data_IF_197409351249
#
_entry.id   IF_197409351249
#
_cell.length_a   1.000
_cell.length_b   1.000
_cell.length_c   1.000
_cell.angle_alpha   90.00
_cell.angle_beta   90.00
_cell.angle_gamma   90.00
#
_symmetry.space_group_name_H-M   'P 1'
#
loop_
_entity.id
_entity.type
_entity.pdbx_description
1 polymer ?
#
# COMPACT_ATOMS: atom_id res chain seq x y z
N UNK A 1 -17.94 14.60 11.12
CA UNK A 1 -17.45 15.87 10.19
C UNK A 1 -18.88 15.61 8.93
N UNK A 2 -19.37 16.78 8.62
CA UNK A 2 -20.04 16.50 7.38
C UNK A 2 -19.14 17.26 6.09
N UNK A 3 -19.62 16.27 4.97
CA UNK A 3 -19.17 16.30 3.64
C UNK A 3 -17.68 17.31 3.09
N UNK A 4 -17.07 16.66 3.12
CA UNK A 4 -15.78 17.22 2.14
C UNK A 4 -15.90 17.74 0.78
N UNK A 5 -16.36 16.65 0.09
CA UNK A 5 -16.65 16.44 -1.46
C UNK A 5 -17.95 17.07 -2.06
N UNK A 6 -17.34 17.94 -2.98
CA UNK A 6 -18.89 18.58 -3.31
C UNK A 6 -19.71 17.32 -4.04
N UNK A 7 -20.98 17.09 -3.75
CA UNK A 7 -21.78 16.18 -4.74
C UNK A 7 -22.55 16.68 -5.54
N UNK A 8 -22.05 16.67 -7.27
CA UNK A 8 -22.10 17.03 -8.68
C UNK A 8 -22.88 15.62 -9.39
N UNK A 9 -22.39 15.21 -9.21
CA UNK A 9 -23.07 14.25 -10.05
C UNK A 9 -24.45 13.16 -9.34
N UNK A 10 -25.23 12.57 -10.05
CA UNK A 10 -26.35 12.45 -9.37
C UNK A 10 -26.75 10.71 -9.40
N UNK A 11 -25.87 10.24 -10.87
CA UNK A 11 -25.82 8.90 -10.63
C UNK A 11 -24.51 8.38 -9.88
N UNK A 12 -23.94 9.28 -8.85
CA UNK A 12 -22.61 8.48 -8.36
C UNK A 12 -23.18 7.81 -6.69
N UNK A 13 -22.93 7.02 -6.61
CA UNK A 13 -23.29 6.47 -5.05
C UNK A 13 -21.83 6.78 -3.97
N UNK A 14 -22.30 8.13 -3.40
CA UNK A 14 -21.34 8.70 -3.04
C UNK A 14 -20.48 8.11 -1.40
N UNK A 15 -21.69 6.95 -0.57
CA UNK A 15 -21.44 6.43 0.32
C UNK A 15 -20.34 5.38 -0.21
N UNK A 16 -21.01 4.48 -1.28
CA UNK A 16 -20.17 3.54 -2.03
C UNK A 16 -18.54 3.83 -2.04
N UNK A 17 -18.23 5.07 -2.33
CA UNK A 17 -17.03 5.65 -2.61
C UNK A 17 -15.89 5.43 -1.26
N UNK A 18 -16.54 5.36 0.00
CA UNK A 18 -16.07 5.56 1.07
C UNK A 18 -16.28 4.65 1.93
N UNK A 19 -17.58 3.79 1.70
CA UNK A 19 -17.71 2.64 2.97
C UNK A 19 -16.62 1.88 2.71
N UNK A 20 -16.52 0.75 3.65
CA UNK A 20 -15.58 -0.16 3.93
C UNK A 20 -16.39 -1.46 2.78
N UNK A 21 -15.97 -2.09 2.11
CA UNK A 21 -16.27 -3.02 1.43
C UNK A 21 -15.44 -4.84 1.91
N UNK A 22 -14.85 -4.83 2.51
CA UNK A 22 -13.60 -5.86 3.30
C UNK A 22 -12.54 -6.03 1.74
N UNK A 23 -12.76 -5.92 0.74
CA UNK A 23 -11.48 -5.55 -0.65
C UNK A 23 -10.52 -4.59 -0.11
N UNK A 24 -9.32 -5.16 0.46
CA UNK A 24 -7.88 -4.44 1.00
C UNK A 24 -7.25 -3.00 0.03
N UNK A 25 -7.63 -3.83 -1.64
CA UNK A 25 -7.34 -2.45 -2.41
C UNK A 25 -8.10 -1.40 -2.37
N UNK A 26 -9.76 -1.80 -2.34
CA UNK A 26 -10.65 -0.54 -2.96
C UNK A 26 -10.84 -0.11 -1.87
N UNK A 27 -10.34 -0.69 -0.33
CA UNK A 27 -10.85 0.25 0.92
C UNK A 27 -9.14 0.82 0.67
N UNK A 28 -8.69 0.65 0.72
CA UNK A 28 -7.43 1.63 0.56
C UNK A 28 -7.14 2.77 -0.04
N UNK A 29 -8.14 2.70 -1.47
CA UNK A 29 -8.34 3.65 -2.21
C UNK A 29 -9.24 5.07 -1.87
N UNK A 30 -10.50 4.02 -1.03
CA UNK A 30 -11.13 4.86 -0.74
C UNK A 30 -11.34 5.64 0.48
N UNK A 31 -10.31 5.45 1.21
CA UNK A 31 -9.36 6.19 2.17
C UNK A 31 -8.42 7.06 2.09
N UNK A 32 -7.86 7.32 0.31
CA UNK A 32 -7.17 7.78 -0.27
C UNK A 32 -8.15 9.35 -0.32
N UNK A 33 -9.26 8.63 -1.47
CA UNK A 33 -10.23 9.65 -1.54
C UNK A 33 -11.20 10.81 -0.80
N UNK A 34 -11.36 10.06 0.74
CA UNK A 34 -11.69 10.67 1.70
C UNK A 34 -10.40 11.72 2.42
N UNK A 35 -8.91 11.42 1.91
CA UNK A 35 -8.20 12.38 2.31
C UNK A 35 -7.90 13.71 1.62
N UNK A 36 -8.16 13.46 0.28
CA UNK A 36 -7.84 14.23 -0.92
C UNK A 36 -9.01 15.09 -1.01
N UNK A 37 -10.32 14.82 -0.38
CA UNK A 37 -11.16 15.67 -0.36
C UNK A 37 -11.26 16.78 1.11
N UNK A 38 -10.48 16.03 2.34
CA UNK A 38 -10.73 17.00 2.92
C UNK A 38 -9.44 18.25 3.07
N UNK A 39 -7.90 17.58 2.00
CA UNK A 39 -7.13 18.74 1.58
C UNK A 39 -7.45 19.31 0.32
N UNK A 40 -8.63 19.30 -0.49
CA UNK A 40 -9.32 20.35 -1.58
C UNK A 40 -11.00 20.27 -1.25
N UNK A 41 -11.22 20.89 0.27
CA UNK A 41 -12.51 21.54 0.15
C UNK A 41 -12.95 22.20 -1.29
N UNK A 42 -14.02 21.58 -2.09
CA UNK A 42 -15.09 22.10 -2.69
C UNK A 42 -14.70 21.31 -4.69
N UNK A 43 -14.03 20.55 -4.15
CA UNK A 43 -13.71 19.69 -5.75
C UNK A 43 -14.69 18.72 -5.31
N UNK A 44 -14.87 18.23 -7.03
CA UNK A 44 -16.29 17.36 -6.77
C UNK A 44 -15.29 15.87 -7.00
N UNK A 45 -15.62 14.83 -7.16
CA UNK A 45 -15.15 13.88 -7.52
C UNK A 45 -14.26 13.84 -9.36
N UNK A 46 -14.84 14.51 -9.94
CA UNK A 46 -13.76 14.49 -11.32
C UNK A 46 -12.63 15.47 -11.10
N UNK A 47 -12.79 16.57 -10.38
CA UNK A 47 -11.43 17.46 -9.74
C UNK A 47 -10.30 16.49 -9.41
N UNK A 48 -11.23 15.16 -8.49
CA UNK A 48 -10.33 14.38 -7.29
C UNK A 48 -9.10 13.53 -8.24
N UNK A 49 -9.80 12.79 -9.37
CA UNK A 49 -9.69 12.00 -10.51
C UNK A 49 -8.53 12.59 -10.77
N UNK A 50 -8.99 13.63 -11.48
CA UNK A 50 -8.06 14.42 -12.68
C UNK A 50 -6.83 14.86 -11.66
N UNK A 51 -7.23 15.38 -10.32
CA UNK A 51 -5.56 15.78 -9.21
C UNK A 51 -4.90 14.13 -9.37
N UNK A 52 -5.15 13.02 -9.09
CA UNK A 52 -4.66 11.82 -8.78
C UNK A 52 -4.09 11.71 -10.64
N UNK A 53 -4.22 12.04 -11.55
CA UNK A 53 -4.18 11.72 -12.89
C UNK A 53 -2.84 12.64 -13.06
N UNK A 54 -2.91 13.99 -12.80
CA UNK A 54 -1.93 14.69 -12.63
C UNK A 54 -1.03 14.42 -11.96
N UNK A 55 -1.27 13.89 -11.14
CA UNK A 55 0.32 12.84 -10.73
C UNK A 55 1.30 12.20 -10.92
N UNK A 56 0.49 11.59 -11.53
CA UNK A 56 0.69 10.08 -11.95
C UNK A 56 0.98 10.32 -13.49
N UNK A 57 0.49 11.19 -14.27
CA UNK A 57 1.15 11.59 -15.24
C UNK A 57 2.23 12.58 -15.35
N UNK A 58 2.24 13.35 -14.41
CA UNK A 58 3.16 15.20 -14.49
C UNK A 58 4.47 15.08 -13.65
N UNK A 59 3.88 13.61 -12.61
CA UNK A 59 4.94 14.16 -11.65
C UNK A 59 5.96 12.62 -11.88
N UNK A 60 5.32 11.39 -12.28
CA UNK A 60 5.37 9.85 -12.33
C UNK A 60 5.68 9.30 -13.48
N UNK A 61 5.38 9.73 -14.54
CA UNK A 61 5.62 9.71 -16.21
C UNK A 61 4.99 8.74 -16.46
N UNK A 62 3.90 9.03 -15.94
CA UNK A 62 2.44 7.68 -16.42
C UNK A 62 3.04 6.19 -15.85
N UNK A 63 4.09 6.05 -14.99
CA UNK A 63 4.95 4.94 -14.47
C UNK A 63 4.25 4.07 -13.28
N UNK A 64 2.99 3.98 -13.62
CA UNK A 64 1.76 2.89 -12.96
C UNK A 64 1.66 2.05 -13.38
N UNK A 65 2.17 1.26 -14.48
CA UNK A 65 2.12 -0.17 -14.81
C UNK A 65 2.03 -1.50 -13.77
N UNK A 66 2.59 -1.36 -12.90
CA UNK A 66 2.68 -2.05 -11.54
C UNK A 66 1.33 -1.81 -11.02
N UNK A 67 0.49 -1.47 -11.21
CA UNK A 67 -1.33 -1.37 -11.10
C UNK A 67 -2.16 -1.68 -11.83
N UNK A 68 -1.70 -0.88 -13.02
CA UNK A 68 -2.73 -1.18 -14.38
C UNK A 68 -1.92 -1.23 -15.35
N UNK A 69 -1.70 -1.91 -15.58
CA UNK A 69 -1.67 -2.57 -17.24
C UNK A 69 -2.35 -1.95 -18.64
N UNK A 70 -1.36 -1.43 -19.57
CA UNK A 70 -2.17 -1.07 -20.45
C UNK A 70 -4.02 -0.42 -20.15
N UNK A 71 -3.58 0.98 -19.39
CA UNK A 71 -4.56 1.74 -18.37
C UNK A 71 -4.15 3.06 -19.90
N UNK A 72 -5.37 3.91 -20.09
CA UNK A 72 -5.42 5.04 -20.62
C UNK A 72 -4.18 6.25 -20.24
N UNK A 73 -3.74 6.24 -19.01
CA UNK A 73 -2.66 6.56 -18.58
C UNK A 73 -1.27 5.79 -18.86
N UNK A 74 -1.02 4.84 -18.72
CA UNK A 74 -0.03 3.73 -19.24
C UNK A 74 0.62 3.85 -20.58
N UNK A 75 -0.13 3.95 -21.39
CA UNK A 75 -0.29 4.06 -23.03
C UNK A 75 0.77 4.43 -23.56
N UNK A 76 1.80 3.77 -24.11
CA UNK A 76 3.20 4.64 -25.20
C UNK A 76 2.99 5.30 -25.79
N UNK A 77 1.27 5.25 -26.69
CA UNK A 77 1.13 5.59 -28.15
C UNK A 77 0.65 7.42 -27.69
N UNK A 78 0.56 7.40 -26.53
CA UNK A 78 -0.24 8.82 -25.90
C UNK A 78 0.70 9.86 -25.86
N UNK A 79 0.58 10.97 -25.83
CA UNK A 79 1.29 12.43 -25.64
C UNK A 79 0.81 12.27 -23.98
N UNK A 80 1.47 13.35 -23.22
CA UNK A 80 1.11 13.84 -21.55
C UNK A 80 -0.87 14.10 -22.13
N UNK A 81 -0.71 15.20 -22.69
CA UNK A 81 -2.25 15.65 -22.74
C UNK A 81 -3.11 14.51 -23.17
N UNK A 82 -3.09 13.48 -24.02
CA UNK A 82 -3.47 12.32 -24.17
C UNK A 82 -4.16 11.67 -23.49
N UNK A 83 -2.94 11.42 -22.67
CA UNK A 83 -3.28 10.43 -21.10
C UNK A 83 -4.08 10.90 -20.29
N UNK A 84 -4.12 12.44 -20.29
CA UNK A 84 -5.49 13.13 -19.11
C UNK A 84 -6.33 13.24 -20.33
N UNK A 85 -6.90 13.50 -20.67
CA UNK A 85 -7.90 13.77 -21.94
C UNK A 85 -8.78 12.17 -21.90
N UNK A 86 -7.86 11.66 -22.53
CA UNK A 86 -8.23 10.35 -22.37
C UNK A 86 -8.76 9.49 -21.16
N UNK A 87 -8.08 9.64 -19.91
CA UNK A 87 -8.44 8.98 -18.63
C UNK A 87 -10.23 10.20 -18.15
N UNK A 88 -10.01 11.46 -18.37
CA UNK A 88 -11.04 12.42 -18.00
C UNK A 88 -12.28 11.65 -19.20
N UNK A 89 -11.97 11.16 -20.30
CA UNK A 89 -13.09 10.89 -21.32
C UNK A 89 -13.52 9.51 -20.33
N UNK A 90 -13.22 8.78 -20.08
CA UNK A 90 -13.35 7.40 -19.30
C UNK A 90 -14.08 7.50 -18.25
N UNK A 91 -13.48 8.25 -17.42
CA UNK A 91 -13.89 8.41 -16.36
C UNK A 91 -15.48 9.29 -16.29
N UNK A 92 -15.42 10.11 -17.19
CA UNK A 92 -16.74 10.81 -17.67
C UNK A 92 -17.98 9.61 -18.25
N UNK A 93 -16.96 9.24 -18.87
CA UNK A 93 -18.50 8.19 -19.49
C UNK A 93 -19.68 7.26 -18.27
N UNK A 94 -18.15 6.78 -17.58
CA UNK A 94 -18.59 6.22 -16.34
C UNK A 94 -19.68 7.05 -15.69
N UNK A 95 -19.17 8.04 -15.02
CA UNK A 95 -20.28 9.03 -14.46
C UNK A 95 -21.54 9.36 -14.98
N UNK A 96 -21.57 9.91 -16.22
CA UNK A 96 -22.77 9.77 -17.18
C UNK A 96 -23.39 8.52 -17.72
N UNK A 97 -22.83 7.30 -17.04
CA UNK A 97 -23.57 6.14 -17.52
C UNK A 97 -23.70 5.84 -19.05
N UNK A 98 -22.83 6.57 -19.76
CA UNK A 98 -23.00 6.59 -21.48
C UNK A 98 -21.52 4.90 -21.59
N UNK A 99 -20.69 4.56 -20.58
CA UNK A 99 -19.95 3.86 -20.99
C UNK A 99 -21.01 2.26 -20.93
N UNK A 100 -20.32 1.30 -21.71
CA UNK A 100 -21.24 0.59 -22.04
C UNK A 100 -21.33 -1.05 -20.79
N UNK A 101 -22.46 -0.99 -20.22
CA UNK A 101 -22.61 -1.97 -19.07
C UNK A 101 -23.60 -2.68 -19.07
N UNK A 102 -23.53 -3.55 -17.92
CA UNK A 102 -24.79 -4.33 -17.44
C UNK A 102 -25.03 -4.08 -16.27
N UNK A 103 -26.58 -4.51 -16.21
CA UNK A 103 -26.79 -4.37 -14.83
C UNK A 103 -26.53 -5.72 -13.80
N UNK A 104 -26.13 -5.04 -12.80
CA UNK A 104 -26.51 -6.75 -11.80
C UNK A 104 -25.88 -6.08 -10.68
N UNK A 105 -25.05 -7.20 -9.66
CA UNK A 105 -25.05 -7.32 -8.55
C UNK A 105 -23.42 -6.64 -8.21
N UNK A 106 -22.74 -5.99 -7.77
CA UNK A 106 -21.42 -5.93 -7.85
C UNK A 106 -20.81 -6.53 -6.97
N UNK A 107 -19.41 -7.29 -7.15
CA UNK A 107 -18.97 -8.18 -6.63
C UNK A 107 -18.01 -7.98 -5.74
N UNK A 108 -18.15 -6.22 -5.32
CA UNK A 108 -17.06 -5.78 -4.29
C UNK A 108 -18.06 -5.71 -2.81
N UNK A 109 -19.13 -4.73 -3.70
CA UNK A 109 -20.16 -3.88 -2.73
C UNK A 109 -21.02 -4.48 -2.68
N UNK A 110 -21.22 -5.48 -3.28
CA UNK A 110 -22.55 -6.30 -3.60
C UNK A 110 -24.16 -5.49 -3.43
N UNK A 111 -23.94 -4.40 -4.19
CA UNK A 111 -24.81 -2.95 -4.38
C UNK A 111 -25.25 -3.73 -5.97
N UNK A 112 -26.69 -3.69 -6.10
CA UNK A 112 -27.29 -3.58 -7.03
C UNK A 112 -27.20 -2.43 -8.19
N UNK A 113 -26.75 -2.57 -9.48
CA UNK A 113 -25.76 -0.82 -9.89
C UNK A 113 -25.62 -1.64 -11.63
N UNK A 114 -25.47 -0.30 -12.20
CA UNK A 114 -24.76 -0.70 -13.74
C UNK A 114 -23.07 -0.99 -13.09
N UNK A 115 -22.90 -2.11 -13.85
CA UNK A 115 -21.54 -2.99 -13.87
C UNK A 115 -20.74 -2.42 -15.20
N UNK A 116 -19.25 -2.21 -14.96
CA UNK A 116 -18.76 -2.32 -15.85
C UNK A 116 -17.58 -3.43 -16.36
N UNK A 117 -16.75 -3.54 -16.92
CA UNK A 117 -15.85 -5.09 -16.73
C UNK A 117 -14.28 -4.35 -16.52
N UNK A 118 -13.79 -4.79 -15.49
CA UNK A 118 -12.58 -4.47 -15.03
C UNK A 118 -11.76 -5.60 -14.84
N UNK A 119 -10.58 -5.08 -15.52
CA UNK A 119 -9.34 -5.71 -16.23
C UNK A 119 -7.99 -5.33 -15.39
N UNK A 120 -6.96 -5.89 -16.05
CA UNK A 120 -5.55 -5.48 -15.56
C UNK A 120 -5.70 -3.77 -16.05
N UNK A 121 -6.30 -3.09 -16.82
CA UNK A 121 -5.72 -1.83 -17.17
C UNK A 121 -7.04 -0.32 -16.21
N UNK A 122 -7.26 -1.10 -14.95
CA UNK A 122 -8.00 -0.44 -14.54
C UNK A 122 -8.36 -1.08 -12.76
N UNK A 123 -8.05 -2.05 -12.91
CA UNK A 123 -8.20 -2.90 -12.03
C UNK A 123 -6.82 -3.64 -11.74
N UNK A 124 -6.63 -3.99 -10.24
CA UNK A 124 -5.22 -4.99 -9.77
C UNK A 124 -5.34 -6.45 -9.52
N UNK A 125 -4.72 -7.01 -9.84
CA UNK A 125 -4.40 -8.65 -9.62
C UNK A 125 -5.93 -9.46 -10.05
N UNK A 126 -6.18 -8.48 -11.64
CA UNK A 126 -7.11 -8.86 -12.59
C UNK A 126 -6.63 -9.49 -13.82
N UNK A 127 -7.71 -10.70 -14.73
CA UNK A 127 -7.24 -10.88 -16.39
C UNK A 127 -7.30 -9.97 -16.84
N UNK A 128 -6.50 -10.15 -18.14
CA UNK A 128 -6.71 -9.67 -19.66
C UNK A 128 -7.88 -9.70 -20.43
N UNK A 129 -8.73 -8.61 -20.21
CA UNK A 129 -9.89 -8.79 -21.17
C UNK A 129 -9.49 -9.64 -22.05
N UNK A 130 -8.85 -9.41 -23.34
CA UNK A 130 -8.67 -10.49 -24.36
C UNK A 130 -8.79 -11.66 -24.14
N UNK A 131 -8.78 -12.33 -22.87
CA UNK A 131 -8.79 -13.73 -23.09
C UNK A 131 -10.07 -13.91 -21.68
N UNK A 132 -11.04 -13.91 -22.16
CA UNK A 132 -12.04 -14.34 -21.73
C UNK A 132 -12.23 -15.66 -20.35
N UNK A 133 -11.14 -16.51 -20.71
CA UNK A 133 -11.08 -18.07 -20.28
C UNK A 133 -10.60 -17.53 -19.07
N UNK A 134 -9.85 -16.19 -18.54
CA UNK A 134 -9.65 -15.82 -16.96
C UNK A 134 -10.59 -14.95 -16.25
N UNK A 135 -11.85 -15.01 -16.51
CA UNK A 135 -12.73 -14.58 -15.80
C UNK A 135 -14.25 -15.13 -15.59
N UNK A 136 -14.58 -15.14 -14.84
CA UNK A 136 -15.80 -16.00 -14.51
C UNK A 136 -17.14 -15.94 -15.36
N UNK A 137 -17.54 -17.06 -16.13
CA UNK A 137 -18.35 -17.02 -16.64
C UNK A 137 -18.40 -16.28 -18.15
N UNK A 138 -16.91 -16.34 -19.15
CA UNK A 138 -16.39 -15.93 -19.48
C UNK A 138 -16.71 -14.42 -19.81
N UNK A 139 -16.87 -13.67 -18.85
CA UNK A 139 -17.17 -12.58 -18.95
C UNK A 139 -15.29 -11.64 -19.67
N UNK A 140 -15.34 -10.40 -19.92
CA UNK A 140 -14.65 -9.85 -20.43
C UNK A 140 -14.08 -8.68 -19.16
N UNK A 141 -14.21 -9.21 -17.95
CA UNK A 141 -13.52 -8.63 -16.65
C UNK A 141 -14.35 -9.21 -15.43
N UNK A 142 -14.12 -8.76 -14.29
CA UNK A 142 -14.65 -8.55 -12.85
C UNK A 142 -15.76 -7.65 -13.42
N UNK A 143 -16.63 -7.86 -13.38
CA UNK A 143 -17.98 -6.94 -13.38
C UNK A 143 -18.15 -6.18 -11.95
N UNK A 144 -17.84 -4.81 -12.17
CA UNK A 144 -17.72 -4.15 -10.75
C UNK A 144 -18.42 -2.51 -11.34
N UNK A 145 -19.04 -1.97 -9.63
CA UNK A 145 -19.44 -0.73 -10.66
C UNK A 145 -18.38 0.27 -10.51
N UNK A 146 -19.27 1.71 -10.65
CA UNK A 146 -18.15 2.91 -11.23
C UNK A 146 -16.99 3.35 -10.08
N UNK A 147 -18.11 3.44 -8.67
CA UNK A 147 -17.51 3.64 -7.64
C UNK A 147 -16.29 2.67 -7.12
N UNK A 148 -16.22 1.62 -7.30
CA UNK A 148 -15.04 0.53 -7.18
C UNK A 148 -14.20 1.04 -8.03
N UNK A 149 -14.45 1.21 -9.23
CA UNK A 149 -13.32 1.96 -10.23
C UNK A 149 -12.40 2.56 -10.18
N UNK A 150 -13.31 3.64 -9.52
CA UNK A 150 -13.08 5.18 -9.24
C UNK A 150 -11.88 4.94 -7.94
N UNK A 151 -12.06 4.37 -6.82
CA UNK A 151 -11.38 3.43 -6.11
C UNK A 151 -9.98 2.85 -6.33
N UNK A 152 -10.03 2.25 -7.31
CA UNK A 152 -8.82 1.73 -7.66
C UNK A 152 -8.05 2.41 -8.34
N UNK A 153 -8.56 3.64 -9.05
CA UNK A 153 -7.43 5.27 -9.61
C UNK A 153 -7.19 5.67 -8.30
N UNK A 154 -7.39 6.11 -7.25
CA UNK A 154 -6.49 6.16 -6.29
C UNK A 154 -5.71 5.15 -5.61
N UNK A 155 -6.04 4.05 -5.86
CA UNK A 155 -5.17 3.17 -4.89
C UNK A 155 -3.91 3.50 -5.26
N UNK A 156 -3.07 4.23 -6.04
CA UNK A 156 -1.49 4.16 -5.78
C UNK A 156 -0.85 5.66 -5.14
N UNK A 157 -2.04 6.11 -4.75
CA UNK A 157 -1.45 7.49 -3.63
C UNK A 157 -1.72 6.37 -1.94
N UNK A 158 -2.58 4.97 -2.14
CA UNK A 158 -2.57 4.41 -0.92
C UNK A 158 -1.07 3.75 -0.28
N UNK A 159 -0.50 3.11 -1.44
CA UNK A 159 0.87 2.06 -1.30
C UNK A 159 2.21 2.37 -1.31
N UNK A 160 3.02 2.12 -0.90
CA UNK A 160 4.28 1.92 -0.77
C UNK A 160 5.20 0.95 -2.03
N UNK A 161 6.05 1.41 -2.37
CA UNK A 161 6.81 0.32 -3.35
C UNK A 161 8.09 -0.03 -2.71
N UNK A 162 8.20 -1.67 -2.46
CA UNK A 162 9.34 -2.30 -1.51
C UNK A 162 9.85 -3.47 -2.20
N UNK A 163 10.87 -3.73 -2.72
CA UNK A 163 12.03 -4.74 -3.49
C UNK A 163 11.41 -5.02 -4.88
N UNK A 164 10.66 -3.54 -5.63
CA UNK A 164 10.61 -3.67 -6.82
C UNK A 164 9.01 -3.80 -7.03
N UNK A 165 8.24 -4.14 -5.72
CA UNK A 165 6.47 -4.38 -6.35
C UNK A 165 5.94 -3.61 -4.80
N UNK A 166 4.60 -3.44 -4.98
CA UNK A 166 3.69 -2.30 -4.60
C UNK A 166 3.72 -3.26 -2.92
N UNK A 167 3.42 -3.11 -2.39
CA UNK A 167 2.58 -3.06 -0.79
C UNK A 167 1.41 -2.36 -0.14
N UNK A 168 0.40 -3.27 0.22
CA UNK A 168 -0.93 -2.32 0.64
C UNK A 168 -0.62 -3.38 2.49
N UNK A 169 -1.09 -2.21 3.16
CA UNK A 169 -1.46 -2.52 4.64
C UNK A 169 -3.15 -2.76 4.66
N UNK A 170 -3.34 -3.50 4.92
CA UNK A 170 -4.54 -3.83 5.42
C UNK A 170 -4.97 -3.84 7.06
N UNK A 171 -5.91 -4.05 7.79
CA UNK A 171 -6.22 -4.32 9.31
C UNK A 171 -7.57 -5.18 9.39
N UNK A 172 -7.41 -5.92 10.60
CA UNK A 172 -8.91 -5.87 10.79
C UNK A 172 -9.74 -5.12 12.00
N UNK A 173 -8.98 -3.70 11.82
CA UNK A 173 -9.38 -2.40 12.99
C UNK A 173 -9.24 -1.37 11.00
N UNK A 174 -10.53 -1.31 10.78
CA UNK A 174 -10.50 -0.11 10.12
C UNK A 174 -9.81 1.24 9.67
N UNK A 175 -9.70 1.91 11.32
CA UNK A 175 -8.99 3.00 11.76
C UNK A 175 -7.44 2.85 11.04
N UNK A 176 -6.85 1.55 11.42
CA UNK A 176 -5.71 1.36 11.20
C UNK A 176 -4.89 1.45 9.79
N UNK A 177 -5.92 0.65 8.94
CA UNK A 177 -5.84 0.58 7.38
C UNK A 177 -6.04 2.06 7.26
N UNK A 178 -7.10 2.41 7.27
CA UNK A 178 -7.17 4.12 7.34
C UNK A 178 -5.73 5.13 7.38
N UNK A 179 -5.03 4.56 8.32
CA UNK A 179 -4.23 5.08 9.07
C UNK A 179 -2.73 5.10 7.89
N UNK A 180 -2.62 3.90 7.84
CA UNK A 180 -1.80 3.77 6.47
C UNK A 180 -1.60 4.31 5.38
N UNK A 181 -2.93 4.02 4.79
CA UNK A 181 -3.67 4.93 3.55
C UNK A 181 -2.87 6.22 3.55
N UNK A 182 -3.88 6.86 4.76
CA UNK A 182 -3.66 8.61 4.61
C UNK A 182 -2.40 8.63 4.75
N UNK A 183 -1.80 7.76 5.52
CA UNK A 183 0.06 8.51 5.61
C UNK A 183 0.63 8.20 4.26
N UNK A 184 0.24 7.27 3.39
CA UNK A 184 0.97 7.27 1.89
C UNK A 184 1.24 8.40 1.21
N UNK A 185 -0.64 8.52 1.73
CA UNK A 185 -0.95 10.30 0.81
C UNK A 185 -0.50 11.23 1.04
N UNK A 186 -0.73 11.72 2.48
CA UNK A 186 -0.36 12.74 2.67
C UNK A 186 1.64 12.79 2.68
N UNK A 187 2.09 11.68 2.74
CA UNK A 187 3.74 11.89 2.61
C UNK A 187 4.06 11.82 0.84
N UNK A 188 2.88 11.56 -0.37
CA UNK A 188 3.42 11.43 -1.85
C UNK A 188 2.96 13.21 -1.85
N UNK A 189 1.87 13.71 -1.77
CA UNK A 189 1.66 15.16 -1.87
C UNK A 189 2.48 15.72 -0.86
N UNK A 190 3.25 15.92 -0.05
CA UNK A 190 4.43 16.53 0.59
C UNK A 190 5.45 16.60 -0.30
N UNK A 191 6.04 15.10 -1.21
CA UNK A 191 7.01 14.68 -1.96
C UNK A 191 6.63 15.39 -3.49
N UNK A 192 5.52 15.89 -3.76
CA UNK A 192 4.66 16.23 -5.34
C UNK A 192 4.42 18.09 -5.02
N UNK A 193 4.99 17.99 -3.74
CA UNK A 193 4.62 20.00 -3.40
C UNK A 193 6.16 20.40 -3.57
N UNK A 194 7.06 19.41 -2.99
CA UNK A 194 8.86 19.47 -3.38
C UNK A 194 9.19 19.26 -4.01
N UNK A 195 8.35 19.10 -5.59
CA UNK A 195 8.92 18.76 -6.69
C UNK A 195 9.75 17.06 -6.32
N UNK A 196 9.65 16.30 -5.70
CA UNK A 196 10.61 14.80 -5.50
C UNK A 196 9.80 14.05 -5.77
N UNK A 197 8.58 14.05 -6.14
CA UNK A 197 7.89 12.82 -6.05
C UNK A 197 7.90 12.08 -7.25
N UNK A 198 8.22 11.16 -7.75
CA UNK A 198 8.86 10.36 -9.05
C UNK A 198 8.46 8.85 -9.08
N UNK A 199 7.40 8.86 -8.41
CA UNK A 199 6.41 7.52 -8.28
C UNK A 199 6.03 7.47 -7.22
N UNK A 200 5.70 6.09 -6.63
CA UNK A 200 5.07 5.57 -5.71
C UNK A 200 6.02 5.60 -4.57
N UNK A 201 5.57 6.01 -3.16
CA UNK A 201 6.41 6.28 -2.65
C UNK A 201 6.77 5.08 -2.19
N UNK A 202 8.32 4.63 -1.84
CA UNK A 202 9.35 4.25 -1.95
C UNK A 202 9.48 3.90 -0.13
N UNK A 203 9.11 2.05 0.09
CA UNK A 203 9.39 1.99 1.70
C UNK A 203 11.50 1.36 1.94
N UNK A 204 11.84 2.41 2.47
CA UNK A 204 13.72 1.97 2.98
C UNK A 204 13.96 0.79 3.52
N UNK A 205 12.77 -0.26 3.46
CA UNK A 205 12.82 -1.56 4.32
C UNK A 205 13.37 -2.74 3.28
N UNK A 206 14.23 -3.22 3.54
CA UNK A 206 14.68 -4.31 2.59
C UNK A 206 14.27 -5.74 2.49
N UNK A 207 13.09 -6.05 3.15
CA UNK A 207 12.47 -6.79 3.58
C UNK A 207 10.68 -6.79 4.11
N UNK A 208 9.68 -7.06 3.75
CA UNK A 208 8.34 -6.55 3.94
C UNK A 208 8.36 -7.50 5.69
N UNK A 209 9.16 -8.18 6.21
CA UNK A 209 8.95 -8.23 7.80
C UNK A 209 9.37 -7.01 8.21
N UNK A 210 10.29 -6.44 8.04
CA UNK A 210 10.94 -4.89 8.59
C UNK A 210 10.01 -4.21 8.21
N UNK A 211 9.53 -3.74 7.08
CA UNK A 211 8.31 -3.06 6.52
C UNK A 211 6.86 -3.10 7.66
N UNK A 212 6.72 -4.06 7.80
CA UNK A 212 5.65 -4.48 8.32
C UNK A 212 5.69 -4.00 10.21
N UNK A 213 6.97 -4.63 10.60
CA UNK A 213 7.11 -3.83 12.29
C UNK A 213 7.54 -2.68 12.03
N UNK A 214 8.44 -2.05 10.85
CA UNK A 214 8.36 -0.39 11.22
C UNK A 214 6.75 0.36 10.68
N UNK A 215 6.02 0.11 10.34
CA UNK A 215 4.77 0.49 10.40
C UNK A 215 3.92 0.65 11.83
N UNK A 216 4.09 -0.79 12.21
CA UNK A 216 3.47 -1.32 13.85
C UNK A 216 4.33 -0.25 14.55
N UNK A 217 5.52 0.09 14.65
CA UNK A 217 6.38 1.06 15.91
C UNK A 217 5.26 2.81 15.47
N UNK A 218 5.10 3.00 14.26
CA UNK A 218 4.81 4.18 14.17
C UNK A 218 3.16 4.10 14.60
N UNK A 219 2.22 2.79 13.97
CA UNK A 219 1.01 2.58 14.89
C UNK A 219 0.89 2.88 15.86
N UNK A 220 1.76 2.06 16.89
CA UNK A 220 1.66 1.90 18.66
C UNK A 220 2.40 3.40 18.84
N UNK A 221 2.84 4.29 18.02
CA UNK A 221 3.75 5.74 18.71
C UNK A 221 2.40 6.62 18.78
N UNK A 222 1.92 6.40 17.41
CA UNK A 222 0.48 7.49 17.30
C UNK A 222 -0.58 7.22 17.39
N UNK A 223 -1.23 6.06 16.70
CA UNK A 223 -2.29 5.96 17.27
C UNK A 223 -2.44 4.81 18.50
N UNK A 224 -1.35 4.14 18.83
CA UNK A 224 -1.58 3.56 20.15
C UNK A 224 -2.53 2.51 20.23
N UNK A 225 -3.49 1.44 19.10
CA UNK A 225 -4.88 1.27 19.41
C UNK A 225 -4.79 0.16 20.69
N UNK A 226 -5.79 0.27 21.03
CA UNK A 226 -6.04 -0.91 22.30
C UNK A 226 -6.52 -2.04 22.30
N UNK A 227 -7.03 -1.87 21.02
CA UNK A 227 -7.67 -3.80 20.59
C UNK A 227 -6.81 -4.30 20.03
N UNK A 228 -6.30 -5.32 20.13
CA UNK A 228 -5.39 -5.98 19.46
C UNK A 228 -6.10 -6.27 17.76
N UNK A 229 -4.82 -6.57 16.67
CA UNK A 229 -5.85 -6.17 15.51
C UNK A 229 -4.67 -7.33 14.48
N UNK A 230 -4.93 -7.86 13.47
CA UNK A 230 -4.58 -8.32 12.99
C UNK A 230 -4.45 -7.91 11.39
N UNK A 231 -2.64 -7.40 10.56
CA UNK A 231 -2.73 -6.88 10.15
C UNK A 231 -1.30 -7.88 8.75
N UNK A 232 -2.28 -6.94 7.42
CA UNK A 232 -2.07 -7.59 6.37
C UNK A 232 -1.39 -6.62 4.98
N UNK A 233 -0.11 -7.22 5.14
CA UNK A 233 0.68 -6.81 3.82
C UNK A 233 0.41 -7.71 2.52
N UNK A 234 -0.31 -7.15 1.80
CA UNK A 234 -0.13 -7.39 0.65
C UNK A 234 1.13 -6.91 -0.36
N UNK A 235 1.64 -8.02 -1.12
CA UNK A 235 2.97 -7.49 -1.43
C UNK A 235 3.19 -7.91 -3.13
N UNK A 236 2.68 -7.15 -3.86
CA UNK A 236 2.30 -7.63 -5.01
C UNK A 236 3.04 -6.52 -6.66
N UNK A 237 2.90 -7.24 -7.70
CA UNK A 237 3.17 -6.96 -9.16
C UNK A 237 1.76 -7.31 -10.19
N UNK A 238 1.10 -6.24 -10.80
CA UNK A 238 0.54 -7.05 -12.04
C UNK A 238 1.42 -6.66 -13.41
N UNK A 239 2.52 -6.29 -13.38
CA UNK A 239 3.55 -6.27 -14.00
C UNK A 239 3.31 -7.51 -15.36
N UNK A 240 2.54 -7.33 -16.61
CA UNK A 240 2.81 -8.53 -17.15
C UNK A 240 3.33 -9.63 -17.94
N UNK A 241 4.53 -10.01 -17.98
CA UNK A 241 5.47 -10.66 -17.77
C UNK A 241 5.82 -11.65 -16.21
N UNK A 242 5.15 -10.97 -15.48
CA UNK A 242 5.45 -11.90 -14.27
C UNK A 242 5.03 -11.73 -13.30
N UNK A 243 3.47 -11.57 -13.02
CA UNK A 243 2.74 -10.75 -12.22
C UNK A 243 2.59 -11.86 -11.03
N UNK A 244 2.73 -11.47 -10.08
CA UNK A 244 3.02 -12.44 -8.62
C UNK A 244 2.14 -11.35 -7.68
N UNK A 245 1.75 -11.88 -6.33
CA UNK A 245 1.43 -11.59 -4.89
C UNK A 245 1.35 -12.49 -4.21
N UNK A 246 2.28 -12.04 -3.15
CA UNK A 246 2.52 -12.51 -1.58
C UNK A 246 1.26 -11.52 -0.60
N UNK A 247 1.01 -12.51 0.29
CA UNK A 247 0.40 -12.23 1.54
C UNK A 247 0.24 -12.56 2.78
N UNK A 248 1.39 -11.65 3.49
CA UNK A 248 1.87 -11.31 4.82
C UNK A 248 1.07 -11.43 6.07
N UNK A 249 1.01 -11.95 6.67
CA UNK A 249 0.10 -11.87 8.06
C UNK A 249 0.80 -11.30 8.92
N UNK A 250 0.04 -10.55 10.32
CA UNK A 250 0.64 -10.40 11.47
C UNK A 250 -0.46 -10.99 12.20
N UNK A 251 -0.54 -12.30 12.52
CA UNK A 251 -1.91 -12.74 13.48
C UNK A 251 -1.54 -11.95 14.77
N UNK A 252 -3.26 -11.98 15.46
CA UNK A 252 -3.44 -10.86 16.72
C UNK A 252 -2.72 -11.46 17.78
N UNK A 253 -1.97 -12.44 18.18
CA UNK A 253 -0.97 -13.12 18.93
C UNK A 253 0.20 -12.65 18.96
N UNK A 254 0.87 -12.12 17.89
CA UNK A 254 1.88 -11.49 17.33
C UNK A 254 1.76 -9.70 17.46
N UNK A 255 0.72 -9.52 16.99
CA UNK A 255 0.48 -8.06 17.24
C UNK A 255 0.34 -7.96 18.71
N UNK A 256 -0.32 -8.68 19.69
CA UNK A 256 -0.53 -8.35 21.14
C UNK A 256 1.28 -8.48 21.56
N UNK A 257 1.66 -9.63 20.96
CA UNK A 257 3.38 -9.89 21.50
C UNK A 257 4.26 -8.72 21.31
N UNK A 258 3.90 -8.50 20.20
CA UNK A 258 5.02 -6.96 19.97
C UNK A 258 4.76 -5.72 20.61
N UNK A 259 3.41 -5.55 21.01
CA UNK A 259 2.90 -4.13 21.50
C UNK A 259 3.54 -4.57 23.29
N UNK A 260 3.46 -5.56 24.19
CA UNK A 260 4.03 -5.65 25.03
C UNK A 260 5.62 -5.73 24.88
N UNK A 261 6.24 -6.07 23.74
CA UNK A 261 7.65 -5.74 24.03
C UNK A 261 8.05 -4.39 23.96
N UNK A 262 7.07 -3.14 24.12
CA UNK A 262 7.44 -1.64 23.98
C UNK A 262 7.03 -1.44 25.35
N UNK A 263 6.40 -2.20 26.15
CA UNK A 263 6.33 -1.54 27.51
C UNK A 263 8.01 -1.35 27.92
N UNK A 264 7.61 -0.11 29.06
CA UNK A 264 9.09 0.09 29.64
C UNK A 264 9.78 -0.87 30.25
N UNK A 265 8.83 -2.19 30.43
CA UNK A 265 9.68 -3.09 31.37
C UNK A 265 10.73 -3.63 30.50
N UNK A 266 9.96 -3.52 28.92
CA UNK A 266 10.76 -4.42 27.70
C UNK A 266 11.75 -3.79 26.50
N UNK A 267 10.86 -2.19 26.85
CA UNK A 267 11.53 -1.89 25.55
C UNK A 267 13.14 -1.98 24.98
N UNK A 268 13.62 -1.78 26.19
CA UNK A 268 15.12 -1.53 25.54
C UNK A 268 15.72 -2.76 25.59
N UNK A 269 15.39 -3.75 26.30
CA UNK A 269 15.92 -5.36 26.25
C UNK A 269 15.79 -5.34 24.44
N UNK A 270 14.42 -5.37 24.66
CA UNK A 270 13.61 -5.80 22.75
C UNK A 270 13.98 -5.03 21.80
N UNK A 271 14.55 -3.84 22.02
CA UNK A 271 15.20 -2.45 20.79
C UNK A 271 16.84 -3.53 20.52
N UNK A 272 17.39 -3.90 21.68
CA UNK A 272 18.55 -4.47 21.83
C UNK A 272 18.78 -5.76 21.24
N UNK A 273 17.92 -6.76 21.40
CA UNK A 273 17.39 -8.45 20.96
C UNK A 273 17.72 -7.94 19.28
N UNK A 274 16.43 -7.61 18.91
CA UNK A 274 16.10 -6.95 17.46
C UNK A 274 17.23 -6.51 16.91
N UNK A 275 18.00 -5.48 17.49
CA UNK A 275 19.19 -5.16 16.54
C UNK A 275 20.26 -5.53 16.04
N UNK A 276 20.31 -7.08 17.43
CA UNK A 276 21.32 -7.68 17.13
C UNK A 276 21.06 -8.85 15.94
N UNK A 277 19.82 -8.53 15.16
CA UNK A 277 19.49 -10.03 14.79
C UNK A 277 18.77 -9.34 13.02
N UNK A 278 19.06 -8.02 13.07
CA UNK A 278 19.36 -7.22 11.40
C UNK A 278 20.58 -7.58 10.53
N UNK A 279 20.33 -8.19 9.54
CA UNK A 279 21.32 -8.78 8.52
C UNK A 279 21.07 -8.03 6.69
N UNK A 280 21.92 -7.84 6.38
CA UNK A 280 22.69 -7.39 5.19
C UNK A 280 23.09 -7.86 4.33
N UNK A 281 23.30 -8.44 2.92
CA UNK A 281 24.02 -9.09 1.61
C UNK A 281 25.35 -7.98 1.40
N UNK A 282 24.87 -6.98 1.83
CA UNK A 282 26.03 -5.89 1.52
C UNK A 282 27.53 -5.74 2.18
N UNK A 283 27.17 -6.37 3.63
CA UNK A 283 28.46 -6.58 4.76
C UNK A 283 28.28 -7.98 5.24
N UNK A 284 28.94 -8.24 4.86
CA UNK A 284 28.67 -10.07 5.22
C UNK A 284 29.55 -10.43 6.74
N UNK A 285 30.34 -9.47 6.89
CA UNK A 285 30.78 -9.23 7.87
C UNK A 285 30.49 -8.28 9.29
N UNK A 286 29.02 -8.07 9.24
CA UNK A 286 28.93 -7.49 10.02
C UNK A 286 28.45 -7.45 11.20
N UNK A 287 29.22 -7.19 12.69
CA UNK A 287 28.89 -7.30 13.99
C UNK A 287 28.56 -6.27 14.52
N UNK A 288 27.63 -6.76 14.90
CA UNK A 288 26.75 -5.42 16.16
C UNK A 288 27.34 -5.50 17.19
N UNK A 289 27.49 -4.81 17.95
CA UNK A 289 28.18 -4.17 19.26
C UNK A 289 27.09 -3.38 20.00
N UNK A 290 26.37 -4.14 21.22
CA UNK A 290 25.48 -3.94 21.92
C UNK A 290 25.36 -2.48 22.70
N UNK A 291 26.43 -2.61 23.67
CA UNK A 291 26.59 -1.33 24.88
C UNK A 291 26.55 0.31 23.66
N UNK A 292 26.57 0.08 22.23
CA UNK A 292 26.77 1.15 21.50
C UNK A 292 25.51 0.96 20.77
N UNK A 293 24.98 0.17 20.18
CA UNK A 293 24.08 0.08 19.11
C UNK A 293 24.59 0.54 18.26
N UNK A 294 25.69 -0.29 17.85
CA UNK A 294 26.22 -0.09 16.15
C UNK A 294 26.67 -1.27 15.68
N UNK A 295 26.36 -1.24 14.06
CA UNK A 295 27.28 -2.21 13.14
C UNK A 295 28.41 -1.94 13.18
N UNK A 296 29.71 -2.69 13.64
CA UNK A 296 31.11 -2.51 12.26
C UNK A 296 30.75 -3.23 11.30
N UNK A 297 31.11 -2.87 10.08
CA UNK A 297 31.28 -3.49 9.11
C UNK A 297 32.81 -2.92 8.50
N UNK A 298 33.15 -4.17 7.53
CA UNK A 298 34.63 -4.03 6.85
C UNK A 298 34.19 -3.23 5.35
N UNK A 299 34.28 -2.48 4.86
CA UNK A 299 33.74 -1.88 3.76
C UNK A 299 35.25 -1.09 3.44
N UNK A 300 35.27 -2.25 2.10
CA UNK A 300 36.57 -1.44 1.19
C UNK A 300 38.12 -1.60 1.80
N UNK A 301 38.16 -3.08 2.81
CA UNK A 301 39.30 -2.72 3.65
C UNK A 301 39.24 -1.78 4.82
N UNK A 302 38.37 -0.89 5.01
CA UNK A 302 38.09 -0.21 6.52
C UNK A 302 37.42 -0.39 7.38
N UNK A 303 37.34 -0.35 8.11
CA UNK A 303 35.94 -0.15 9.81
C UNK A 303 35.37 0.60 9.45
N UNK A 304 33.82 0.69 9.22
CA UNK A 304 32.88 1.60 9.82
C UNK A 304 32.16 1.40 10.41
N UNK A 305 31.66 2.15 11.09
CA UNK A 305 30.65 2.16 12.23
C UNK A 305 29.52 2.76 11.40
N UNK A 306 28.44 1.80 11.85
CA UNK A 306 27.28 2.31 11.50
C UNK A 306 25.99 2.33 12.32
N UNK A 307 25.49 3.78 12.37
CA UNK A 307 24.38 3.88 13.75
C UNK A 307 23.15 3.22 12.77
N UNK A 308 21.85 3.39 13.88
CA UNK A 308 20.68 2.73 14.00
C UNK A 308 20.04 2.92 12.73
N UNK A 309 20.32 4.70 12.20
CA UNK A 309 19.27 5.09 11.20
C UNK A 309 20.06 4.19 9.82
N UNK A 310 20.84 3.77 10.10
CA UNK A 310 21.65 2.69 8.64
C UNK A 310 21.44 1.71 8.02
N UNK A 311 20.93 0.96 9.73
CA UNK A 311 20.99 -0.51 9.85
C UNK A 311 19.33 -1.04 10.22
N UNK A 312 18.30 0.27 10.71
CA UNK A 312 16.90 -0.49 11.29
C UNK A 312 15.86 -0.73 9.72
N UNK A 313 16.64 -0.55 8.87
CA UNK A 313 15.69 -1.09 7.74
C UNK A 313 16.48 -2.04 6.84
N UNK A 314 17.41 -2.63 7.31
CA UNK A 314 17.81 -3.88 6.64
C UNK A 314 17.17 -5.64 6.97
N UNK A 315 17.23 -6.71 6.71
CA UNK A 315 16.25 -7.52 6.43
C UNK A 315 16.37 -8.26 8.03
N UNK A 316 15.15 -8.44 8.86
CA UNK A 316 15.68 -8.28 10.44
C UNK A 316 15.11 -9.95 10.42
N UNK A 317 15.66 -11.33 11.12
CA UNK A 317 15.40 -12.38 11.01
C UNK A 317 14.15 -12.62 12.13
N UNK A 318 14.06 -11.96 13.15
CA UNK A 318 13.46 -11.68 13.95
C UNK A 318 11.37 -11.09 13.26
N UNK A 319 11.42 -10.25 13.28
CA UNK A 319 10.67 -9.59 12.42
C UNK A 319 9.99 -10.63 11.13
N UNK A 320 11.03 -11.40 10.37
CA UNK A 320 10.65 -12.12 9.56
C UNK A 320 9.77 -13.36 9.93
N UNK A 321 10.77 -14.13 11.23
CA UNK A 321 9.55 -15.15 11.88
C UNK A 321 8.55 -14.27 12.26
N UNK A 322 8.53 -13.87 13.20
CA UNK A 322 7.09 -13.23 14.30
C UNK A 322 5.89 -13.36 12.45
N UNK A 323 6.54 -12.68 11.26
CA UNK A 323 5.47 -12.19 10.32
C UNK A 323 4.89 -13.71 10.08
N UNK A 324 6.26 -15.02 9.85
CA UNK A 324 5.54 -16.13 9.07
C UNK A 324 4.72 -17.03 10.44
N UNK A 325 4.61 -16.37 11.83
CA UNK A 325 4.26 -16.81 12.93
C UNK A 325 4.53 -18.07 13.73
N UNK A 326 6.28 -17.88 13.46
CA UNK A 326 7.47 -18.66 13.98
C UNK A 326 8.05 -18.45 15.04
N UNK A 327 8.26 -19.31 15.78
CA UNK A 327 8.55 -19.10 17.27
C UNK A 327 10.31 -18.55 17.26
N UNK A 328 10.54 -17.63 18.28
CA UNK A 328 11.58 -17.01 18.22
C UNK A 328 12.53 -17.17 20.12
N UNK A 329 11.74 -18.16 20.28
CA UNK A 329 12.21 -18.65 21.55
C UNK A 329 14.02 -19.53 21.52
N UNK A 330 13.81 -19.81 20.37
CA UNK A 330 15.83 -20.33 20.50
C UNK A 330 16.74 -18.94 20.15
N UNK A 331 16.28 -18.03 19.31
CA UNK A 331 16.80 -17.15 19.18
C UNK A 331 16.93 -15.73 20.77
N UNK A 332 16.02 -15.85 21.37
CA UNK A 332 15.83 -15.24 22.64
C UNK A 332 16.65 -16.36 23.71
N UNK A 333 16.77 -17.46 23.82
CA UNK A 333 17.36 -18.24 24.78
C UNK A 333 19.20 -18.04 23.71
N UNK A 334 19.59 -18.29 23.28
CA UNK A 334 20.81 -17.99 22.47
C UNK A 334 21.39 -16.59 22.80
N UNK A 335 21.01 -15.29 22.54
CA UNK A 335 20.95 -14.04 22.74
C UNK A 335 21.45 -13.81 24.62
N UNK A 336 20.47 -14.51 25.47
CA UNK A 336 20.40 -14.56 26.78
C UNK A 336 21.86 -15.27 27.46
N UNK A 337 22.24 -15.90 26.38
CA UNK A 337 23.50 -16.83 26.83
C UNK A 337 24.67 -15.93 26.18
N UNK A 338 24.57 -15.20 25.39
CA UNK A 338 25.48 -14.22 24.77
C UNK A 338 25.82 -12.79 24.86
N UNK A 339 25.41 -12.44 26.14
CA UNK A 339 25.15 -11.25 27.12
C UNK A 339 25.47 -12.08 28.20
#
# INVERSE_FOLDING_TARGET
MKNAMKHTCKTLDYEALTCLTGDPFVDAGGFVLEELSKWNPGYDIMDLIMLATQIYVDCWDAKINTFFLNSKITQTGFNTADKKNETERYFKELLDDTAPHIEGYCRVTGRKTNLYPAGRNNSVLSGSGAFVNFHHSFESGIMLSKEVLIRFHFLPLACEQMQGKIGVISSSNPVTAAFYAKRCCSKILYDVGKNQSKGVLKNDSRSPGTALFRFLDYLLSELNPTKDEQLTLYHFTNFGPSPEAQVYTLPFPTFQFYRETKRPAYADCWKKFVAAHYRTTEFKNASYQMDRNVFLVTDKKELRTLKEHEFQYWSNLIYNKLMRNQSIVKEIRKWSVEQ
#
